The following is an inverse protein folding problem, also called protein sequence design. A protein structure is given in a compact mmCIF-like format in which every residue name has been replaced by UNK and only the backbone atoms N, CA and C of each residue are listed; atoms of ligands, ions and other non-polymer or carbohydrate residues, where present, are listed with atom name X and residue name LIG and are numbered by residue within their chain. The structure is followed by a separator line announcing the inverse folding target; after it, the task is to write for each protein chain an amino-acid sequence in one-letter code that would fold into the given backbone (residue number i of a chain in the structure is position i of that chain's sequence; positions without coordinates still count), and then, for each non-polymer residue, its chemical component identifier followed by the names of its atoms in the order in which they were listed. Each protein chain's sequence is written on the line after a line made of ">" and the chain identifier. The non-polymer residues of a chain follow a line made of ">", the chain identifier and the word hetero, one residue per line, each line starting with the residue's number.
data_IF_069046623418
#
_entry.id   IF_069046623418
#
_cell.length_a   1.000
_cell.length_b   1.000
_cell.length_c   1.000
_cell.angle_alpha   90.00
_cell.angle_beta   90.00
_cell.angle_gamma   90.00
#
_symmetry.space_group_name_H-M   'P 1'
#
loop_
_entity.id
_entity.type
_entity.pdbx_description
1 polymer ?
#
# COMPACT_ATOMS: atom_id res chain seq x y z
N UNK A 1 30.59 -29.33 -4.21
CA UNK A 1 31.28 -28.26 -3.35
C UNK A 1 31.98 -27.83 -5.16
N UNK A 2 31.01 -27.44 -5.84
CA UNK A 2 31.29 -27.06 -7.15
C UNK A 2 30.16 -26.17 -7.76
N UNK A 3 29.26 -25.62 -7.37
CA UNK A 3 28.59 -24.33 -7.54
C UNK A 3 29.10 -22.67 -7.45
N UNK A 4 30.38 -22.69 -6.53
CA UNK A 4 30.95 -21.41 -6.15
C UNK A 4 32.00 -21.25 -7.35
N UNK A 5 32.62 -21.87 -7.86
CA UNK A 5 33.74 -21.85 -8.63
C UNK A 5 32.87 -21.33 -10.46
N UNK A 6 31.96 -21.48 -10.92
CA UNK A 6 31.41 -21.67 -12.07
C UNK A 6 31.13 -19.96 -11.43
N UNK A 7 30.30 -20.34 -10.63
CA UNK A 7 29.75 -18.19 -10.50
C UNK A 7 31.00 -17.20 -10.61
N UNK A 8 31.57 -17.38 -9.81
CA UNK A 8 32.91 -17.02 -9.57
C UNK A 8 33.53 -16.34 -10.97
N UNK A 9 34.14 -17.24 -11.59
CA UNK A 9 34.43 -17.17 -12.94
C UNK A 9 32.81 -16.52 -13.47
N UNK A 10 32.35 -16.64 -14.01
CA UNK A 10 30.87 -15.72 -15.08
C UNK A 10 30.99 -14.51 -14.47
N UNK A 11 31.22 -13.71 -13.42
CA UNK A 11 31.10 -12.21 -12.69
C UNK A 11 32.08 -12.00 -13.09
N UNK A 12 33.53 -12.97 -13.25
CA UNK A 12 34.77 -12.22 -13.47
C UNK A 12 34.98 -11.79 -14.89
N UNK A 13 34.31 -12.69 -16.04
CA UNK A 13 34.22 -12.46 -16.79
C UNK A 13 33.19 -11.26 -17.50
N UNK A 14 32.13 -11.50 -17.00
CA UNK A 14 31.06 -10.52 -17.31
C UNK A 14 31.63 -9.11 -16.96
N UNK A 15 32.62 -9.26 -15.72
CA UNK A 15 33.11 -7.57 -15.57
C UNK A 15 34.49 -7.25 -16.34
N UNK A 16 34.70 -8.19 -17.13
CA UNK A 16 35.82 -7.70 -17.82
C UNK A 16 35.73 -7.42 -18.79
N UNK A 17 34.06 -7.99 -19.37
CA UNK A 17 33.54 -7.49 -20.69
C UNK A 17 33.27 -6.00 -20.65
N UNK A 18 32.39 -5.99 -19.37
CA UNK A 18 31.87 -4.43 -18.73
C UNK A 18 32.85 -3.52 -18.60
N UNK A 19 34.18 -3.43 -18.67
CA UNK A 19 35.28 -2.49 -18.16
C UNK A 19 35.56 -1.30 -18.63
N UNK A 20 34.72 -0.87 -19.86
CA UNK A 20 34.68 0.59 -20.61
C UNK A 20 33.11 1.17 -20.46
N UNK A 21 32.87 0.43 -19.54
CA UNK A 21 30.97 1.21 -19.48
C UNK A 21 30.93 1.49 -17.82
N UNK A 22 31.23 2.25 -17.35
CA UNK A 22 30.86 2.63 -15.75
C UNK A 22 29.74 2.13 -15.36
N UNK A 23 28.73 2.73 -16.24
CA UNK A 23 27.20 2.50 -15.50
C UNK A 23 26.81 0.91 -16.00
N UNK A 24 27.54 -0.06 -16.35
CA UNK A 24 27.30 -1.36 -16.71
C UNK A 24 27.95 -2.10 -15.54
N UNK A 25 29.38 -1.58 -15.25
CA UNK A 25 29.57 -2.13 -13.90
C UNK A 25 28.75 -1.87 -12.96
N UNK A 26 28.67 -0.55 -12.95
CA UNK A 26 27.65 -0.17 -11.25
C UNK A 26 26.51 -1.49 -11.56
N UNK A 27 25.62 -1.06 -12.78
CA UNK A 27 24.74 -2.57 -12.24
C UNK A 27 24.75 -3.66 -12.64
N UNK A 28 25.91 -4.44 -12.51
CA UNK A 28 26.16 -5.41 -12.26
C UNK A 28 26.46 -5.78 -10.76
N UNK A 29 27.59 -4.80 -10.61
CA UNK A 29 27.93 -4.47 -8.37
C UNK A 29 26.31 -4.28 -7.83
N UNK A 30 25.12 -3.72 -8.18
CA UNK A 30 24.07 -3.35 -7.71
C UNK A 30 23.44 -4.49 -7.15
N UNK A 31 23.27 -5.51 -8.37
CA UNK A 31 22.54 -6.83 -8.68
C UNK A 31 23.26 -7.72 -7.96
N UNK A 32 24.31 -8.08 -7.89
CA UNK A 32 25.03 -8.36 -6.47
C UNK A 32 25.13 -8.11 -5.40
N UNK A 33 24.78 -6.92 -4.89
CA UNK A 33 24.45 -6.32 -3.74
C UNK A 33 22.66 -6.25 -3.35
N UNK A 34 22.21 -5.78 -4.34
CA UNK A 34 20.74 -5.95 -3.95
C UNK A 34 20.42 -7.38 -5.45
N UNK A 35 20.87 -8.47 -5.06
CA UNK A 35 19.93 -9.40 -5.39
C UNK A 35 18.42 -9.53 -5.86
N UNK A 36 17.71 -9.76 -6.79
CA UNK A 36 16.37 -9.80 -7.33
C UNK A 36 15.87 -10.52 -6.19
N UNK A 37 14.50 -10.05 -5.57
CA UNK A 37 14.03 -11.00 -4.32
C UNK A 37 13.75 -12.42 -5.04
N UNK A 38 13.83 -13.52 -4.14
CA UNK A 38 13.55 -15.10 -4.94
C UNK A 38 12.18 -15.26 -5.31
N UNK A 39 11.87 -15.76 -6.66
CA UNK A 39 10.85 -15.67 -7.14
C UNK A 39 9.55 -16.38 -6.64
N UNK A 40 8.88 -15.46 -5.63
CA UNK A 40 7.82 -15.99 -4.90
C UNK A 40 6.47 -17.12 -5.15
N UNK A 41 6.29 -17.74 -5.27
CA UNK A 41 5.67 -18.74 -6.00
C UNK A 41 3.96 -18.46 -5.91
N UNK A 42 4.01 -17.40 -4.64
CA UNK A 42 2.86 -16.95 -4.21
C UNK A 42 2.22 -15.82 -5.75
N UNK A 43 0.88 -15.84 -5.92
CA UNK A 43 0.07 -15.03 -7.26
C UNK A 43 -0.56 -13.97 -6.38
N UNK A 44 -1.42 -13.26 -7.04
CA UNK A 44 -2.19 -12.47 -6.76
C UNK A 44 -3.21 -12.46 -6.15
N UNK A 45 -3.67 -13.84 -6.92
CA UNK A 45 -4.97 -14.29 -6.20
C UNK A 45 -4.86 -14.80 -4.84
N UNK A 46 -3.83 -15.63 -4.52
CA UNK A 46 -3.40 -16.05 -3.08
C UNK A 46 -3.65 -14.93 -2.00
N UNK A 47 -3.17 -13.34 -2.31
CA UNK A 47 -2.80 -12.48 -1.81
C UNK A 47 -4.19 -11.76 -1.09
N UNK A 48 -5.46 -11.70 -2.63
CA UNK A 48 -7.12 -11.50 -2.07
C UNK A 48 -6.99 -11.81 -1.62
N UNK A 49 -7.09 -13.20 -1.91
CA UNK A 49 -8.22 -14.41 -0.83
C UNK A 49 -7.65 -14.50 0.27
N UNK A 50 -6.39 -14.43 1.00
CA UNK A 50 -5.97 -14.59 2.10
C UNK A 50 -6.41 -13.12 3.21
N UNK A 51 -6.66 -12.15 2.00
CA UNK A 51 -6.79 -10.95 2.85
C UNK A 51 -8.40 -10.96 3.36
N UNK A 52 -9.12 -11.64 2.10
CA UNK A 52 -10.78 -11.25 2.42
C UNK A 52 -11.01 -12.74 3.29
N UNK A 53 -10.29 -13.82 3.60
CA UNK A 53 -10.37 -14.58 4.55
C UNK A 53 -10.32 -13.81 6.36
N UNK A 54 -9.06 -13.72 6.39
CA UNK A 54 -8.98 -12.35 7.24
C UNK A 54 -9.44 -11.75 7.96
N UNK A 55 -10.33 -10.96 6.87
CA UNK A 55 -10.98 -9.71 7.30
C UNK A 55 -12.97 -10.22 8.00
N UNK A 56 -12.91 -11.21 6.82
CA UNK A 56 -14.14 -12.44 7.28
C UNK A 56 -13.66 -12.51 8.71
N UNK A 57 -12.85 -13.74 9.14
CA UNK A 57 -12.99 -13.90 10.23
C UNK A 57 -12.35 -13.21 11.48
N UNK A 58 -12.10 -11.51 11.06
CA UNK A 58 -12.11 -10.75 12.12
C UNK A 58 -13.31 -10.66 12.25
N UNK A 59 -14.11 -10.22 11.46
CA UNK A 59 -15.59 -9.77 11.74
C UNK A 59 -16.17 -11.30 12.53
N UNK A 60 -16.28 -12.38 12.24
CA UNK A 60 -16.88 -13.17 13.19
C UNK A 60 -16.26 -13.38 14.61
N UNK A 61 -15.54 -13.07 15.00
CA UNK A 61 -14.41 -12.86 16.08
C UNK A 61 -14.84 -11.59 16.77
N UNK A 62 -16.27 -10.89 16.34
CA UNK A 62 -16.59 -9.81 17.16
C UNK A 62 -18.06 -10.34 17.66
N UNK A 63 -18.37 -11.21 16.53
CA UNK A 63 -19.80 -11.68 17.00
C UNK A 63 -20.56 -12.23 18.35
N UNK A 64 -19.17 -13.11 19.08
CA UNK A 64 -19.57 -13.88 20.10
C UNK A 64 -19.77 -12.90 21.25
N UNK A 65 -19.77 -11.91 21.17
CA UNK A 65 -20.15 -10.97 22.50
C UNK A 65 -21.16 -10.77 22.71
N UNK A 66 -21.96 -11.45 24.23
CA UNK A 66 -22.95 -11.39 24.68
C UNK A 66 -23.73 -9.92 24.62
N UNK A 67 -24.83 -9.85 23.78
CA UNK A 67 -25.29 -8.21 24.41
C UNK A 67 -25.58 -8.14 25.71
N UNK A 68 -24.68 -6.79 26.34
CA UNK A 68 -24.84 -6.49 27.60
C UNK A 68 -26.63 -5.66 27.89
N UNK A 69 -27.23 -5.87 28.51
CA UNK A 69 -28.78 -5.92 28.96
C UNK A 69 -28.63 -4.32 28.57
N UNK A 70 -29.25 -3.90 27.37
CA UNK A 70 -29.26 -3.07 27.20
C UNK A 70 -30.30 -1.40 28.12
N UNK A 71 -29.02 -0.28 28.10
CA UNK A 71 -29.06 0.77 28.72
C UNK A 71 -29.76 1.67 27.56
N UNK A 72 -31.16 1.36 27.43
CA UNK A 72 -31.63 2.48 26.32
C UNK A 72 -31.52 3.71 26.48
N UNK A 73 -29.82 4.50 25.98
CA UNK A 73 -29.80 5.29 25.90
C UNK A 73 -30.46 5.59 24.32
N UNK A 74 -31.54 6.60 24.54
CA UNK A 74 -32.27 6.76 23.51
C UNK A 74 -31.05 7.38 22.10
N UNK A 75 -30.93 7.26 21.15
CA UNK A 75 -30.24 7.38 19.94
C UNK A 75 -30.72 9.18 20.75
N UNK A 76 -29.55 9.83 20.41
CA UNK A 76 -29.81 11.07 20.44
C UNK A 76 -29.80 11.47 19.02
N UNK A 77 -30.92 12.28 18.69
CA UNK A 77 -31.04 12.05 17.03
C UNK A 77 -30.31 13.36 16.81
N UNK A 78 -29.06 13.32 16.17
CA UNK A 78 -27.90 14.15 16.05
C UNK A 78 -27.69 13.95 14.65
N UNK A 79 -28.70 14.14 13.48
CA UNK A 79 -28.53 13.37 12.54
C UNK A 79 -27.78 14.94 11.67
N UNK A 80 -26.40 14.75 11.46
CA UNK A 80 -25.96 15.75 10.31
C UNK A 80 -26.23 15.72 8.65
N UNK A 81 -27.85 16.84 8.54
CA UNK A 81 -28.22 16.89 7.51
C UNK A 81 -27.73 17.78 6.44
N UNK A 82 -26.34 18.68 7.02
CA UNK A 82 -25.08 19.37 5.56
C UNK A 82 -24.28 19.19 5.68
N UNK A 83 -23.35 19.56 5.01
CA UNK A 83 -21.75 19.71 4.91
C UNK A 83 -21.60 21.04 4.65
N UNK A 84 -20.90 21.89 5.28
CA UNK A 84 -20.43 23.91 4.77
C UNK A 84 -19.25 23.34 4.10
N UNK A 85 -19.28 24.38 2.59
CA UNK A 85 -17.77 23.72 1.92
C UNK A 85 -16.76 24.96 2.65
N UNK A 86 -15.29 23.70 2.50
CA UNK A 86 -14.31 24.56 3.48
C UNK A 86 -13.50 24.89 2.50
N UNK A 87 -13.06 26.64 2.92
CA UNK A 87 -12.16 27.73 2.49
C UNK A 87 -11.10 27.38 1.96
N UNK A 88 -10.11 28.19 1.21
CA UNK A 88 -9.14 27.65 0.47
C UNK A 88 -7.82 27.46 1.75
N UNK A 89 -7.73 28.48 3.09
CA UNK A 89 -7.19 28.78 4.21
C UNK A 89 -7.36 27.12 4.81
N UNK A 90 -8.60 26.84 4.87
CA UNK A 90 -9.21 25.23 5.90
C UNK A 90 -8.51 23.97 4.83
N UNK A 91 -8.65 24.44 3.52
CA UNK A 91 -7.92 23.22 2.83
C UNK A 91 -6.04 23.23 2.51
N UNK A 92 -5.68 24.60 2.55
CA UNK A 92 -4.63 24.40 2.85
C UNK A 92 -4.03 24.01 4.34
N UNK A 93 -4.01 24.14 5.36
CA UNK A 93 -3.94 24.09 6.30
C UNK A 93 -4.42 22.09 6.76
N UNK A 94 -5.20 21.58 6.19
CA UNK A 94 -5.52 20.16 6.07
C UNK A 94 -4.23 19.15 5.03
N UNK A 95 -3.40 20.19 4.13
CA UNK A 95 -2.60 19.73 3.24
C UNK A 95 -0.82 20.00 3.62
N UNK A 96 -1.05 21.16 4.30
CA UNK A 96 0.47 21.13 5.35
C UNK A 96 0.15 20.54 6.63
N UNK A 97 -0.85 20.17 6.88
CA UNK A 97 -0.96 19.08 8.18
C UNK A 97 -0.64 17.83 8.03
N UNK A 98 -0.97 17.13 6.85
CA UNK A 98 -1.10 15.92 6.32
C UNK A 98 0.41 15.72 5.64
N UNK A 99 0.92 14.62 6.16
CA UNK A 99 2.34 13.69 5.22
C UNK A 99 1.76 13.55 4.15
N UNK A 100 2.42 14.27 2.85
CA UNK A 100 2.46 13.91 1.68
C UNK A 100 2.71 12.87 1.17
N UNK A 101 2.03 11.98 0.77
CA UNK A 101 1.63 10.67 0.47
C UNK A 101 0.91 10.87 -0.88
N UNK A 102 1.48 10.54 -2.19
CA UNK A 102 0.89 10.42 -3.31
C UNK A 102 1.28 8.80 -4.08
N UNK A 103 -0.25 8.01 -4.08
CA UNK A 103 -0.48 7.16 -4.70
C UNK A 103 -0.08 7.49 -6.30
N UNK A 104 0.18 6.58 -7.40
CA UNK A 104 -0.03 6.45 -8.60
C UNK A 104 -1.16 6.55 -9.16
N UNK A 105 -2.09 6.10 -8.56
CA UNK A 105 -3.38 6.49 -8.79
C UNK A 105 -3.74 7.65 -8.95
N UNK A 106 -3.33 8.85 -7.59
CA UNK A 106 -4.24 10.27 -7.16
C UNK A 106 -4.24 10.91 -8.98
N UNK A 107 -5.38 11.14 -9.17
CA UNK A 107 -6.02 11.82 -10.36
C UNK A 107 -5.56 13.63 -10.59
N UNK A 108 -5.78 13.90 -9.26
CA UNK A 108 -5.79 15.27 -9.49
C UNK A 108 -4.49 16.29 -8.81
N UNK A 109 -4.31 17.14 -10.08
CA UNK A 109 -3.40 18.29 -9.83
C UNK A 109 -4.21 18.68 -8.15
N UNK A 110 -2.75 19.24 -7.37
CA UNK A 110 -3.26 20.10 -6.20
C UNK A 110 -3.94 21.56 -6.33
N UNK A 111 -3.97 22.18 -7.31
CA UNK A 111 -5.16 23.35 -7.35
C UNK A 111 -6.57 22.59 -7.77
N UNK A 112 -6.57 21.64 -8.22
CA UNK A 112 -8.75 20.97 -8.04
C UNK A 112 -8.82 20.22 -6.83
N UNK A 113 -7.69 20.32 -5.78
CA UNK A 113 -8.40 19.20 -4.38
C UNK A 113 -9.73 20.36 -3.90
N UNK A 114 -9.57 21.44 -3.76
CA UNK A 114 -10.51 22.31 -3.32
C UNK A 114 -11.84 21.73 -3.65
N UNK A 115 -12.14 21.97 -4.95
CA UNK A 115 -13.31 22.10 -5.75
C UNK A 115 -13.78 20.49 -5.94
N UNK A 116 -13.01 19.87 -5.92
CA UNK A 116 -13.14 18.13 -5.24
C UNK A 116 -14.29 17.91 -3.80
N UNK A 117 -13.42 18.41 -2.81
CA UNK A 117 -13.31 18.16 -1.45
C UNK A 117 -15.08 18.85 -1.43
N UNK A 118 -15.37 20.15 -1.83
CA UNK A 118 -16.07 20.70 -1.56
C UNK A 118 -17.60 19.90 -2.25
N UNK A 119 -17.15 19.85 -3.92
CA UNK A 119 -18.26 19.26 -4.33
C UNK A 119 -18.78 18.23 -3.70
N UNK A 120 -17.53 16.86 -3.21
CA UNK A 120 -17.92 15.82 -2.87
C UNK A 120 -19.17 16.24 -1.16
N UNK A 121 -18.98 17.09 -0.74
CA UNK A 121 -19.42 17.52 0.63
C UNK A 121 -20.65 18.22 -0.13
N UNK A 122 -20.93 18.46 -0.76
CA UNK A 122 -22.41 18.96 -0.96
C UNK A 122 -23.16 18.08 -1.51
N UNK A 123 -22.57 17.25 -2.35
CA UNK A 123 -23.39 15.98 -2.65
C UNK A 123 -23.41 14.62 -2.16
N UNK A 124 -23.10 14.74 -1.26
CA UNK A 124 -22.85 14.17 -0.25
C UNK A 124 -22.21 12.75 -0.97
N UNK A 125 -21.34 12.95 -1.85
CA UNK A 125 -21.13 11.29 -3.01
C UNK A 125 -19.42 11.69 -3.40
N UNK A 126 -18.62 10.39 -2.51
CA UNK A 126 -17.40 10.63 -3.27
C UNK A 126 -17.31 9.57 -4.42
N UNK A 127 -16.84 10.18 -5.61
CA UNK A 127 -16.13 9.81 -6.46
C UNK A 127 -15.23 8.52 -6.86
N UNK A 128 -15.75 7.29 -7.34
CA UNK A 128 -14.74 6.19 -7.58
C UNK A 128 -13.74 6.47 -7.54
N UNK A 129 -12.98 7.06 -8.21
CA UNK A 129 -11.29 7.36 -8.31
C UNK A 129 -10.83 7.57 -6.94
N UNK A 130 -11.83 8.22 -5.83
CA UNK A 130 -11.48 7.80 -4.47
C UNK A 130 -11.59 7.03 -3.41
N UNK A 131 -12.33 5.74 -4.27
CA UNK A 131 -12.87 4.90 -3.56
C UNK A 131 -12.25 3.67 -4.10
N UNK A 132 -11.08 3.63 -4.92
CA UNK A 132 -10.05 2.43 -5.36
C UNK A 132 -8.65 2.62 -4.67
N UNK A 133 -8.12 1.75 -4.22
CA UNK A 133 -6.71 1.93 -3.53
C UNK A 133 -5.88 1.24 -4.29
N UNK A 134 -4.23 1.20 -4.52
CA UNK A 134 -3.32 0.49 -5.23
C UNK A 134 -3.06 -0.27 -3.84
N UNK A 135 -2.91 -1.68 -3.70
CA UNK A 135 -3.00 -2.29 -2.65
C UNK A 135 -1.34 -3.12 -2.95
N UNK A 136 0.01 -3.04 -2.63
CA UNK A 136 1.35 -3.64 -3.00
C UNK A 136 1.69 -4.38 -1.44
N UNK A 137 1.60 -5.72 -2.04
CA UNK A 137 1.69 -6.61 -0.91
C UNK A 137 3.17 -6.25 -0.39
N UNK A 138 3.51 -5.76 0.52
CA UNK A 138 4.97 -5.97 0.76
C UNK A 138 5.34 -6.74 1.97
N UNK A 139 6.77 -7.47 2.18
CA UNK A 139 7.25 -7.80 3.42
C UNK A 139 7.30 -7.08 4.87
N UNK A 140 6.64 -7.90 5.98
CA UNK A 140 6.33 -6.98 7.05
C UNK A 140 8.18 -6.96 7.74
N UNK A 141 8.25 -7.55 7.29
CA UNK A 141 10.25 -7.34 8.04
C UNK A 141 10.91 -8.59 6.34
N UNK A 142 12.20 -7.88 6.21
CA UNK A 142 12.91 -8.33 5.42
C UNK A 142 13.32 -9.75 5.21
N UNK A 143 14.03 -10.45 6.77
CA UNK A 143 13.78 -11.33 6.75
C UNK A 143 13.01 -12.54 6.59
N UNK A 144 11.68 -12.22 6.81
CA UNK A 144 11.03 -13.07 6.53
C UNK A 144 10.91 -13.75 5.17
N UNK A 145 10.49 -15.00 5.50
CA UNK A 145 9.99 -16.01 4.54
C UNK A 145 8.94 -15.60 3.12
N UNK A 146 9.26 -14.82 2.31
CA UNK A 146 8.46 -14.37 0.81
C UNK A 146 7.62 -15.85 0.63
N UNK A 147 7.82 -16.64 0.92
CA UNK A 147 6.74 -17.82 0.15
C UNK A 147 5.63 -17.87 0.82
N UNK A 148 5.57 -17.19 2.07
CA UNK A 148 4.27 -17.56 3.14
C UNK A 148 3.80 -16.23 3.18
N UNK A 149 2.65 -16.08 2.95
CA UNK A 149 1.41 -15.31 2.65
C UNK A 149 1.31 -14.20 3.56
N UNK A 150 1.51 -14.83 5.05
CA UNK A 150 0.99 -14.27 6.11
C UNK A 150 2.21 -13.25 6.74
N UNK A 151 3.13 -13.52 5.79
CA UNK A 151 4.32 -12.55 6.29
C UNK A 151 4.07 -10.99 5.62
N UNK A 152 3.26 -11.00 4.63
CA UNK A 152 2.97 -9.67 4.01
C UNK A 152 2.04 -9.03 4.76
N UNK A 153 2.17 -7.50 4.80
CA UNK A 153 0.92 -6.58 4.98
C UNK A 153 0.43 -5.49 3.25
N UNK A 154 -0.40 -5.20 3.75
CA UNK A 154 -1.03 -3.93 2.45
C UNK A 154 -0.01 -3.18 2.31
N UNK A 155 0.50 -2.85 1.93
CA UNK A 155 1.49 -1.71 1.40
C UNK A 155 0.91 -0.64 0.53
N UNK A 156 1.02 0.76 1.17
CA UNK A 156 0.74 1.45 0.17
C UNK A 156 1.22 2.15 -1.14
#
# INVERSE_FOLDING_TARGET
>A
MEGTSAKSSYYREKFKSSSSDPCKLFTIFSSLLNPPPPSSSLTLEDFITFFEEKVAAIHQSFSSVPTPPTNVHSPTSNSLTSFSPLSSDEILQLLTSSDPTTCPLDPIPSALFQTVINNSLSSVCVPTAFKTARVVPILKKATLDSSSVTNYRPGN
#
